data_IF_308732369734
#
_entry.id   IF_308732369734
#
_cell.length_a   1.000
_cell.length_b   1.000
_cell.length_c   1.000
_cell.angle_alpha   90.00
_cell.angle_beta   90.00
_cell.angle_gamma   90.00
#
_symmetry.space_group_name_H-M   'P 1'
#
loop_
_entity.id
_entity.type
_entity.pdbx_description
1 polymer ?
#
# COMPACT_ATOMS: atom_id res chain seq x y z
N UNK A 1 -7.15 -28.35 11.00
CA UNK A 1 -7.69 -27.31 10.63
C UNK A 1 -6.74 -25.93 9.98
N UNK A 2 -7.10 -25.56 8.79
CA UNK A 2 -6.26 -24.63 7.45
C UNK A 2 -5.58 -23.57 8.49
N UNK A 3 -4.57 -23.21 8.65
CA UNK A 3 -4.26 -21.90 9.15
C UNK A 3 -3.96 -21.22 7.77
N UNK A 4 -4.21 -19.95 7.78
CA UNK A 4 -4.61 -18.97 7.10
C UNK A 4 -2.88 -18.78 6.93
N UNK A 5 -2.22 -19.22 5.63
CA UNK A 5 -0.99 -18.86 5.64
C UNK A 5 -0.99 -17.37 4.85
N UNK A 6 -0.82 -15.95 5.77
CA UNK A 6 -0.44 -14.74 5.20
C UNK A 6 1.17 -14.86 5.76
N UNK A 7 1.65 -14.26 4.28
CA UNK A 7 3.07 -13.78 4.81
C UNK A 7 3.20 -12.30 4.75
N UNK A 8 3.04 -11.54 5.91
CA UNK A 8 2.80 -10.40 6.07
C UNK A 8 4.34 -9.37 5.60
N UNK A 9 5.47 -10.13 5.85
CA UNK A 9 6.54 -9.46 5.69
C UNK A 9 6.84 -9.71 3.85
N UNK A 10 6.55 -10.23 3.14
CA UNK A 10 6.55 -10.46 2.12
C UNK A 10 5.28 -9.03 1.16
N UNK A 11 4.25 -9.05 1.59
CA UNK A 11 2.79 -7.99 1.31
C UNK A 11 3.32 -6.52 1.27
N UNK A 12 4.25 -6.73 2.86
CA UNK A 12 5.01 -5.31 3.60
C UNK A 12 6.19 -4.97 2.63
N UNK A 13 6.77 -5.90 1.97
CA UNK A 13 7.86 -5.50 1.33
C UNK A 13 7.43 -5.02 -0.09
N UNK A 14 6.30 -6.12 -0.84
CA UNK A 14 6.45 -4.96 -1.88
C UNK A 14 5.25 -3.59 -2.01
N UNK A 15 4.23 -3.56 -0.65
CA UNK A 15 3.87 -2.24 -0.41
C UNK A 15 4.83 -0.74 -0.45
N UNK A 16 6.12 -1.74 0.06
CA UNK A 16 7.23 -0.42 0.24
C UNK A 16 7.82 -0.17 -0.89
N UNK A 17 8.06 -1.39 -1.76
CA UNK A 17 8.84 -1.10 -3.71
C UNK A 17 7.56 -0.51 -4.34
N UNK A 18 6.26 -0.38 -3.89
CA UNK A 18 5.55 0.33 -4.64
C UNK A 18 5.72 1.78 -4.25
N UNK A 19 5.24 2.40 -2.90
CA UNK A 19 5.85 3.80 -2.03
C UNK A 19 6.85 4.14 -2.94
N UNK A 20 8.81 3.18 -3.32
CA UNK A 20 9.46 3.85 -3.32
C UNK A 20 9.34 4.49 -4.85
N UNK A 21 8.58 3.52 -5.71
CA UNK A 21 8.00 3.74 -7.27
C UNK A 21 7.16 5.38 -7.20
N UNK A 22 6.57 4.69 -6.47
CA UNK A 22 5.56 6.17 -6.57
C UNK A 22 6.42 7.53 -6.41
N UNK A 23 7.79 7.17 -5.25
CA UNK A 23 8.41 8.86 -4.71
C UNK A 23 9.53 8.79 -5.80
N UNK A 24 9.76 7.61 -6.53
CA UNK A 24 10.26 8.49 -8.05
C UNK A 24 9.70 8.88 -9.23
N UNK A 25 8.01 8.68 -9.12
CA UNK A 25 7.48 9.38 -10.02
C UNK A 25 7.48 10.53 -9.85
N UNK A 26 7.63 11.12 -8.96
CA UNK A 26 7.48 12.71 -8.36
C UNK A 26 8.19 13.18 -9.55
N UNK A 27 7.47 13.99 -10.50
CA UNK A 27 8.56 15.06 -11.19
C UNK A 27 8.94 15.72 -9.73
N UNK A 28 10.63 16.15 -9.73
CA UNK A 28 10.96 16.94 -8.99
C UNK A 28 11.48 17.99 -9.25
N UNK A 29 10.73 18.51 -10.56
CA UNK A 29 10.98 20.19 -11.03
C UNK A 29 9.64 20.74 -11.60
N UNK A 30 9.09 21.77 -10.78
CA UNK A 30 8.03 22.31 -11.38
C UNK A 30 8.60 23.09 -13.25
N UNK A 31 8.33 23.15 -14.28
CA UNK A 31 8.97 23.43 -14.80
C UNK A 31 8.43 24.84 -15.25
N UNK A 32 8.90 25.75 -15.05
CA UNK A 32 8.20 27.00 -15.17
C UNK A 32 8.14 27.73 -16.71
N UNK A 33 6.78 27.47 -17.30
CA UNK A 33 6.67 28.45 -18.73
C UNK A 33 6.41 29.65 -18.51
N UNK A 34 7.12 30.19 -19.17
CA UNK A 34 6.56 32.00 -19.64
C UNK A 34 5.10 32.09 -20.09
N UNK A 35 4.21 32.89 -19.90
CA UNK A 35 2.97 32.92 -20.45
C UNK A 35 2.81 33.91 -21.72
N UNK A 36 3.89 34.59 -22.09
CA UNK A 36 4.14 35.54 -22.53
C UNK A 36 4.94 35.47 -24.11
N UNK A 37 4.88 34.27 -23.93
CA UNK A 37 6.09 33.76 -25.62
C UNK A 37 4.59 33.24 -26.77
N UNK A 38 4.62 33.56 -27.46
CA UNK A 38 4.03 33.43 -29.33
C UNK A 38 4.75 32.20 -30.05
N UNK A 39 5.97 31.30 -29.53
CA UNK A 39 6.74 30.63 -29.92
C UNK A 39 5.77 29.43 -29.30
N UNK A 40 5.14 28.22 -30.87
CA UNK A 40 4.51 27.49 -31.08
C UNK A 40 5.08 26.61 -30.11
N UNK A 41 6.63 25.95 -30.07
CA UNK A 41 6.95 25.15 -29.03
C UNK A 41 7.14 25.19 -27.74
N UNK A 42 7.09 26.38 -27.25
CA UNK A 42 6.60 26.53 -25.86
C UNK A 42 5.15 26.21 -25.36
N UNK A 43 4.43 26.44 -26.20
CA UNK A 43 2.81 26.37 -25.83
C UNK A 43 2.82 24.77 -25.50
N UNK A 44 3.30 23.94 -26.63
CA UNK A 44 3.30 22.33 -26.74
C UNK A 44 4.01 21.79 -25.70
N UNK A 45 5.08 22.64 -25.44
CA UNK A 45 6.13 22.31 -23.93
C UNK A 45 5.57 21.95 -22.47
N UNK A 46 4.41 23.57 -22.79
CA UNK A 46 3.84 23.62 -21.25
C UNK A 46 2.35 22.69 -21.58
N UNK A 47 1.93 22.03 -22.09
CA UNK A 47 0.93 21.22 -22.87
C UNK A 47 1.45 19.78 -22.68
N UNK A 48 2.39 19.73 -22.90
CA UNK A 48 3.19 18.39 -23.02
C UNK A 48 3.31 17.97 -21.34
N UNK A 49 4.30 19.08 -20.45
CA UNK A 49 4.34 19.33 -19.17
C UNK A 49 3.31 18.87 -18.27
N UNK A 50 2.12 19.89 -18.40
CA UNK A 50 1.01 19.50 -18.04
C UNK A 50 0.71 17.95 -17.83
N UNK A 51 0.27 17.79 -18.99
CA UNK A 51 -0.53 16.47 -19.28
C UNK A 51 0.85 14.89 -18.59
N UNK A 52 1.65 15.51 -18.67
CA UNK A 52 2.66 14.74 -17.89
C UNK A 52 2.72 14.84 -16.17
N UNK A 53 2.48 16.06 -15.84
CA UNK A 53 1.51 16.23 -14.30
C UNK A 53 1.06 15.58 -14.20
N UNK A 54 -0.09 15.33 -14.56
CA UNK A 54 -1.47 14.83 -14.40
C UNK A 54 -1.42 13.33 -14.29
N UNK A 55 -0.71 12.45 -15.41
CA UNK A 55 -0.49 11.35 -15.77
C UNK A 55 0.35 11.13 -14.72
N UNK A 56 0.91 11.49 -13.95
CA UNK A 56 2.21 11.06 -12.63
C UNK A 56 1.19 11.30 -11.25
N UNK A 57 0.75 12.02 -11.58
CA UNK A 57 -0.74 12.73 -10.16
C UNK A 57 -1.10 11.29 -10.39
N UNK A 58 -2.12 10.70 -11.45
CA UNK A 58 -3.27 9.59 -11.38
C UNK A 58 -2.63 8.61 -11.07
N UNK A 59 -1.10 8.12 -11.53
CA UNK A 59 -0.61 6.48 -11.08
C UNK A 59 0.09 6.65 -10.28
N UNK A 60 0.29 7.97 -9.33
CA UNK A 60 0.62 7.53 -7.77
C UNK A 60 -0.48 7.62 -6.91
N UNK A 61 -1.94 8.22 -7.17
CA UNK A 61 -2.61 7.71 -6.69
C UNK A 61 -3.58 6.32 -6.78
N UNK A 62 -2.91 5.83 -8.19
CA UNK A 62 -3.54 3.93 -8.23
C UNK A 62 -2.53 3.18 -6.91
N UNK A 63 -1.39 4.13 -7.42
CA UNK A 63 -0.18 3.08 -6.41
C UNK A 63 -0.46 3.16 -5.03
N UNK A 64 -0.74 4.41 -4.50
CA UNK A 64 -1.37 4.29 -3.06
C UNK A 64 -2.85 3.69 -2.83
N UNK A 65 -3.25 3.42 -4.08
CA UNK A 65 -4.66 3.05 -3.42
C UNK A 65 -4.67 1.50 -3.14
N UNK A 66 -3.36 0.68 -4.40
CA UNK A 66 -2.99 -0.74 -3.73
C UNK A 66 -2.61 -0.85 -2.80
N UNK A 67 -1.39 0.05 -2.10
CA UNK A 67 -0.64 -0.02 -1.17
C UNK A 67 -1.82 0.09 0.46
N UNK A 68 -2.87 1.06 0.29
CA UNK A 68 -3.87 0.88 1.19
C UNK A 68 -4.61 -0.87 1.40
N UNK A 69 -4.67 -1.45 0.18
CA UNK A 69 -5.65 -2.37 -0.04
C UNK A 69 -4.99 -3.63 0.53
N UNK A 70 -3.30 -3.38 0.46
CA UNK A 70 -2.26 -4.34 0.37
C UNK A 70 -2.24 -4.52 2.32
N UNK A 71 -2.28 -3.19 2.65
CA UNK A 71 -2.25 -3.08 3.81
C UNK A 71 -3.41 -3.35 4.88
N UNK A 72 -4.48 -3.05 4.27
CA UNK A 72 -5.98 -3.17 4.83
C UNK A 72 -6.68 -5.46 4.81
N UNK A 73 -5.79 -5.62 3.79
CA UNK A 73 -5.94 -7.34 3.59
C UNK A 73 -4.88 -7.59 4.62
N UNK A 74 -3.55 -7.34 5.05
CA UNK A 74 -3.10 -7.88 5.91
C UNK A 74 -3.42 -7.20 7.40
N UNK A 75 -3.99 -6.78 7.74
CA UNK A 75 -4.65 -6.06 8.78
C UNK A 75 -5.80 -7.28 9.18
N UNK A 76 -6.79 -7.22 8.17
CA UNK A 76 -8.00 -8.40 8.10
C UNK A 76 -7.44 -9.96 8.77
N UNK A 77 -6.40 -10.24 8.33
CA UNK A 77 -5.58 -11.52 8.34
C UNK A 77 -4.94 -11.76 9.96
N UNK A 78 -4.36 -10.84 10.03
CA UNK A 78 -3.69 -10.40 11.57
C UNK A 78 -4.69 -10.44 12.64
N UNK A 79 -6.06 -9.87 12.56
CA UNK A 79 -7.04 -9.73 13.70
C UNK A 79 -7.89 -11.48 13.54
N UNK A 80 -7.80 -11.97 11.83
CA UNK A 80 -8.01 -13.36 12.19
C UNK A 80 -7.83 -14.57 13.04
N UNK A 81 -6.49 -14.31 12.63
CA UNK A 81 -5.60 -15.18 13.84
C UNK A 81 -5.07 -14.85 15.23
N UNK A 82 -5.63 -13.83 15.49
CA UNK A 82 -6.06 -13.29 16.92
C UNK A 82 -7.14 -14.21 17.32
N UNK A 83 -7.90 -13.67 16.84
CA UNK A 83 -9.33 -14.38 17.03
C UNK A 83 -9.72 -16.03 17.11
N UNK A 84 -8.45 -16.64 16.18
CA UNK A 84 -8.15 -17.98 16.50
C UNK A 84 -7.58 -17.97 17.64
N UNK A 85 -6.43 -17.66 17.56
CA UNK A 85 -5.95 -18.24 18.59
C UNK A 85 -6.52 -17.84 20.18
N UNK A 86 -7.53 -16.62 20.32
CA UNK A 86 -8.30 -16.82 21.51
C UNK A 86 -9.38 -17.65 21.54
N UNK A 87 -10.00 -17.94 20.43
CA UNK A 87 -10.44 -19.69 20.83
C UNK A 87 -10.22 -20.17 20.91
N UNK A 88 -8.66 -21.10 20.35
CA UNK A 88 -8.11 -21.98 21.05
C UNK A 88 -7.48 -21.58 22.41
N UNK A 89 -7.08 -20.58 22.89
CA UNK A 89 -6.69 -20.63 24.17
C UNK A 89 -8.00 -20.51 25.44
N UNK A 90 -8.92 -19.66 25.02
CA UNK A 90 -10.44 -20.04 25.58
C UNK A 90 -11.08 -21.70 25.50
N UNK A 91 -10.40 -22.62 24.58
CA UNK A 91 -11.23 -23.56 24.41
C UNK A 91 -11.00 -24.67 25.73
N UNK A 92 -12.30 -25.10 26.08
CA UNK A 92 -12.54 -25.78 27.46
C UNK A 92 -11.35 -27.07 27.52
N UNK A 93 -10.72 -27.69 26.74
CA UNK A 93 -9.92 -28.93 26.31
C UNK A 93 -8.11 -28.24 26.96
N UNK A 94 -7.99 -26.70 26.77
CA UNK A 94 -6.83 -26.04 26.98
C UNK A 94 -7.05 -25.57 28.58
N UNK A 95 -7.82 -25.36 29.04
CA UNK A 95 -8.16 -25.39 30.67
C UNK A 95 -8.35 -26.72 31.03
N UNK A 96 -8.61 -27.71 30.86
CA UNK A 96 -8.57 -28.92 31.27
C UNK A 96 -7.35 -29.24 31.87
N UNK A 97 -5.92 -29.34 30.53
CA UNK A 97 -4.66 -29.31 30.61
C UNK A 97 -3.61 -28.18 31.87
N UNK A 98 -4.47 -27.46 31.76
CA UNK A 98 -3.68 -26.42 32.95
C UNK A 98 -4.09 -26.53 34.37
N UNK A 99 -4.59 -27.24 34.64
CA UNK A 99 -5.56 -27.41 35.81
C UNK A 99 -5.11 -28.90 36.62
N UNK A 100 -4.77 -29.66 36.01
CA UNK A 100 -4.37 -30.96 36.22
C UNK A 100 -3.19 -31.13 37.25
N UNK A 101 -3.78 -30.47 38.77
CA UNK A 101 -3.03 -31.26 39.91
C UNK A 101 -3.78 -32.09 41.04
N UNK A 102 -3.47 -33.60 40.84
CA UNK A 102 -4.20 -34.09 41.96
C UNK A 102 -2.70 -35.26 41.95
#
# INVERSE_FOLDING_TARGET
MGTIEVNPMVAQNQATKICQASDKLSISKTVTFSDDTTISGNSDAKSTFQSLTQNTMMVQQLLNRDVKAIQSVISTFMRTDEQIKNQLEQSPVNQFLSGGTI
#
